data_IF_769593167934
#
_entry.id   IF_769593167934
#
_cell.length_a   1.000
_cell.length_b   1.000
_cell.length_c   1.000
_cell.angle_alpha   90.00
_cell.angle_beta   90.00
_cell.angle_gamma   90.00
#
_symmetry.space_group_name_H-M   'P 1'
#
loop_
_entity.id
_entity.type
_entity.pdbx_description
1 polymer ?
#
# COMPACT_ATOMS: atom_id res chain seq x y z
N UNK A 1 23.51 6.96 23.06
CA UNK A 1 22.33 7.79 22.19
C UNK A 1 23.07 7.72 20.58
N UNK A 2 22.56 6.83 20.02
CA UNK A 2 23.25 6.55 18.48
C UNK A 2 21.96 6.91 17.38
N UNK A 3 22.11 8.31 16.85
CA UNK A 3 21.79 8.65 16.07
C UNK A 3 21.98 7.42 14.98
N UNK A 4 20.75 6.55 14.49
CA UNK A 4 20.33 5.42 13.43
C UNK A 4 20.39 6.28 12.25
N UNK A 5 21.36 6.79 11.68
CA UNK A 5 20.87 7.49 10.57
C UNK A 5 20.07 6.46 9.41
N UNK A 6 18.73 6.28 9.66
CA UNK A 6 18.28 5.63 8.25
C UNK A 6 18.60 6.69 6.71
N UNK A 7 18.78 6.17 6.23
CA UNK A 7 19.48 6.02 4.94
C UNK A 7 18.44 6.12 3.96
N UNK A 8 17.02 6.89 4.15
CA UNK A 8 16.04 6.57 2.88
C UNK A 8 16.33 7.18 1.61
N UNK A 9 16.80 5.66 1.06
CA UNK A 9 17.13 5.43 -0.32
C UNK A 9 16.47 6.60 -1.21
N UNK A 10 16.70 6.70 -2.32
CA UNK A 10 16.05 8.46 -2.59
C UNK A 10 14.96 7.53 -3.60
N UNK A 11 13.36 8.92 -3.09
CA UNK A 11 12.66 7.46 -3.47
C UNK A 11 12.08 7.52 -4.76
N UNK A 12 11.27 6.00 -4.62
CA UNK A 12 10.67 5.29 -6.06
C UNK A 12 11.07 5.83 -7.22
N UNK A 13 11.95 4.79 -7.69
CA UNK A 13 11.79 4.59 -9.15
C UNK A 13 10.16 3.84 -9.58
N UNK A 14 9.49 4.70 -10.33
CA UNK A 14 8.00 3.86 -10.48
C UNK A 14 8.10 2.30 -11.26
N UNK A 15 9.77 1.99 -11.38
CA UNK A 15 9.66 0.89 -11.84
C UNK A 15 10.47 -0.29 -11.20
N UNK A 16 10.19 -0.45 -10.22
CA UNK A 16 10.47 -1.42 -9.08
C UNK A 16 10.36 -2.91 -9.56
N UNK A 17 10.65 -3.58 -10.46
CA UNK A 17 10.50 -4.54 -11.12
C UNK A 17 10.92 -6.01 -9.96
N UNK A 18 11.00 -5.56 -8.84
CA UNK A 18 11.50 -6.64 -7.83
C UNK A 18 10.92 -6.42 -6.46
N UNK A 19 10.93 -7.35 -5.36
CA UNK A 19 10.02 -7.03 -4.19
C UNK A 19 11.46 -6.72 -3.32
N UNK A 20 10.98 -5.82 -2.63
CA UNK A 20 11.86 -5.45 -1.25
C UNK A 20 11.63 -5.22 -0.08
N UNK A 21 11.91 -6.21 0.78
CA UNK A 21 11.29 -6.38 1.97
C UNK A 21 12.58 -5.69 2.92
N UNK A 22 12.00 -4.72 4.08
CA UNK A 22 13.16 -4.44 5.14
C UNK A 22 12.16 -5.05 6.61
N UNK A 23 12.95 -4.65 7.38
CA UNK A 23 12.53 -5.39 8.93
C UNK A 23 12.93 -4.07 9.54
N UNK A 24 11.80 -3.22 10.08
CA UNK A 24 12.16 -2.02 10.46
C UNK A 24 11.89 -2.41 12.03
N UNK A 25 13.04 -2.15 12.97
CA UNK A 25 12.45 -1.79 15.08
C UNK A 25 12.15 -0.58 15.07
N UNK A 26 10.82 -0.25 15.86
CA UNK A 26 10.63 0.79 16.24
C UNK A 26 11.13 0.77 17.69
N UNK A 27 11.52 1.90 18.44
CA UNK A 27 11.80 1.91 19.93
C UNK A 27 9.92 1.99 20.63
N UNK A 28 9.84 1.33 21.40
CA UNK A 28 8.59 0.96 22.40
C UNK A 28 7.23 0.33 21.58
N UNK A 29 7.74 -0.26 20.41
CA UNK A 29 6.98 -1.11 19.87
C UNK A 29 7.20 -2.40 20.18
N UNK A 30 6.16 -3.51 20.15
CA UNK A 30 6.03 -4.89 20.46
C UNK A 30 6.57 -5.72 19.13
N UNK A 31 7.60 -5.74 18.82
CA UNK A 31 7.84 -6.56 17.70
C UNK A 31 8.37 -5.62 16.41
N UNK A 32 8.91 -6.48 15.33
CA UNK A 32 9.76 -5.46 14.36
C UNK A 32 8.45 -5.49 13.11
N UNK A 33 8.28 -4.37 12.39
CA UNK A 33 7.26 -4.30 11.04
C UNK A 33 8.58 -4.90 9.69
N UNK A 34 7.72 -5.23 9.40
CA UNK A 34 8.25 -5.33 7.88
C UNK A 34 7.57 -4.75 6.78
N UNK A 35 8.66 -4.00 6.36
CA UNK A 35 8.17 -3.08 5.06
C UNK A 35 7.74 -3.38 3.72
N UNK A 36 7.14 -4.14 2.92
CA UNK A 36 7.08 -4.85 1.61
C UNK A 36 7.20 -4.35 0.41
N UNK A 37 8.25 -3.33 -0.01
CA UNK A 37 7.79 -2.17 -1.35
C UNK A 37 7.60 -3.72 -2.95
N UNK A 38 6.84 -3.36 -3.80
CA UNK A 38 6.57 -5.05 -4.76
C UNK A 38 6.21 -4.20 -5.88
N UNK A 39 6.68 -4.51 -7.09
CA UNK A 39 6.38 -3.79 -8.34
C UNK A 39 4.91 -3.99 -8.64
N UNK A 40 4.41 -3.05 -9.34
CA UNK A 40 3.09 -2.62 -9.90
C UNK A 40 2.41 -4.13 -10.53
N UNK A 41 1.06 -3.94 -10.42
CA UNK A 41 0.28 -4.97 -10.94
C UNK A 41 -0.15 -4.28 -12.33
N UNK A 42 -0.70 -4.69 -13.92
CA UNK A 42 -1.08 -4.41 -14.75
C UNK A 42 -0.07 -3.51 -15.55
N UNK A 43 0.92 -3.58 -15.49
CA UNK A 43 1.94 -2.74 -15.94
C UNK A 43 2.00 -2.91 -17.35
N UNK A 44 2.52 -1.59 -18.42
CA UNK A 44 2.35 -1.80 -19.55
C UNK A 44 3.80 -2.23 -20.04
N UNK A 45 4.32 -2.55 -18.77
CA UNK A 45 5.83 -2.65 -18.86
C UNK A 45 6.09 -3.61 -18.41
N UNK A 46 6.12 -4.69 -19.13
CA UNK A 46 7.03 -6.28 -18.88
C UNK A 46 8.23 -6.15 -17.82
N UNK A 47 8.55 -7.15 -16.63
CA UNK A 47 7.00 -8.03 -16.30
C UNK A 47 6.36 -7.36 -15.83
N UNK A 48 4.76 -8.04 -15.29
CA UNK A 48 3.90 -7.86 -14.88
C UNK A 48 3.92 -7.99 -13.36
N UNK A 49 3.90 -7.59 -12.19
CA UNK A 49 3.79 -7.39 -11.18
C UNK A 49 3.95 -8.58 -10.13
N UNK A 50 2.53 -9.48 -10.78
CA UNK A 50 1.78 -10.51 -9.97
C UNK A 50 2.17 -11.82 -9.93
N UNK A 51 3.54 -12.09 -11.30
CA UNK A 51 4.37 -13.50 -11.26
C UNK A 51 5.30 -12.91 -10.28
N UNK A 52 5.96 -11.65 -10.36
CA UNK A 52 6.68 -11.37 -9.15
C UNK A 52 6.57 -11.18 -8.05
N UNK A 53 5.58 -10.70 -6.91
CA UNK A 53 5.07 -10.92 -6.24
C UNK A 53 4.48 -12.19 -5.55
N UNK A 54 3.88 -13.01 -6.70
CA UNK A 54 3.72 -14.45 -6.05
C UNK A 54 4.60 -15.46 -6.11
N UNK A 55 5.80 -15.23 -6.94
CA UNK A 55 7.26 -16.00 -6.29
C UNK A 55 7.32 -15.52 -4.88
N UNK A 56 7.70 -14.28 -5.13
CA UNK A 56 8.03 -13.95 -3.55
C UNK A 56 7.48 -14.23 -2.04
N UNK A 57 6.22 -14.50 -2.35
CA UNK A 57 5.40 -14.96 -1.34
C UNK A 57 5.30 -16.40 -0.89
N UNK A 58 5.46 -16.78 -1.99
CA UNK A 58 5.61 -18.55 -2.21
C UNK A 58 6.53 -18.88 -1.36
N UNK A 59 7.93 -18.64 -1.64
CA UNK A 59 9.23 -18.06 -0.86
C UNK A 59 9.53 -17.76 0.25
N UNK A 60 9.10 -16.85 0.88
CA UNK A 60 9.03 -15.97 1.99
C UNK A 60 8.26 -15.97 2.60
N UNK A 61 6.73 -16.17 2.65
CA UNK A 61 5.71 -15.77 3.77
C UNK A 61 5.95 -16.59 4.97
N UNK A 62 6.00 -15.63 5.85
CA UNK A 62 5.73 -16.45 7.24
C UNK A 62 4.55 -15.45 7.77
N UNK A 63 3.36 -16.42 8.01
CA UNK A 63 2.51 -15.61 8.95
C UNK A 63 2.43 -14.44 9.83
N UNK A 64 2.30 -13.50 9.42
CA UNK A 64 2.62 -12.40 10.38
C UNK A 64 1.47 -12.29 11.33
N UNK A 65 1.60 -11.46 12.25
CA UNK A 65 0.60 -11.18 13.48
C UNK A 65 -0.39 -10.44 12.82
N UNK A 66 -0.63 -9.54 11.87
CA UNK A 66 -1.15 -8.82 11.21
C UNK A 66 -0.33 -8.13 10.34
N UNK A 67 -1.20 -8.08 9.14
CA UNK A 67 -0.91 -7.24 8.02
C UNK A 67 -2.10 -6.72 7.65
N UNK A 68 -1.37 -5.57 6.29
CA UNK A 68 -2.04 -4.57 5.39
C UNK A 68 -1.53 -4.03 4.52
N UNK A 69 -2.26 -3.04 3.71
CA UNK A 69 -2.08 -2.78 2.53
C UNK A 69 -1.83 -1.06 2.57
N UNK A 70 -0.77 -1.09 2.26
CA UNK A 70 -0.43 1.03 1.61
C UNK A 70 -0.67 0.44 0.44
N UNK A 71 -1.46 0.99 -0.67
CA UNK A 71 -2.12 1.37 -2.05
C UNK A 71 -1.55 2.91 -2.40
N UNK A 72 -0.62 2.87 -2.95
CA UNK A 72 -0.25 4.28 -3.54
C UNK A 72 -1.34 4.62 -4.97
N UNK A 73 -2.15 5.40 -5.17
CA UNK A 73 -2.41 6.01 -6.34
C UNK A 73 -2.35 7.16 -7.19
N UNK A 74 -1.94 7.32 -8.18
CA UNK A 74 -1.52 9.08 -8.51
C UNK A 74 -3.03 9.29 -9.21
N UNK A 75 -3.44 10.16 -8.70
CA UNK A 75 -4.55 10.96 -9.25
C UNK A 75 -4.31 11.67 -10.29
N UNK A 76 -3.10 12.02 -10.93
CA UNK A 76 -3.05 12.46 -12.13
C UNK A 76 -3.54 11.52 -13.34
N UNK A 77 -3.28 10.38 -13.45
CA UNK A 77 -3.44 9.13 -14.23
C UNK A 77 -5.04 9.40 -14.79
N UNK A 78 -4.57 8.75 -16.40
CA UNK A 78 -5.61 8.59 -16.89
C UNK A 78 -6.86 7.37 -16.39
N UNK A 79 -8.33 8.20 -15.58
CA UNK A 79 -9.30 7.45 -14.89
C UNK A 79 -9.75 6.61 -15.45
N UNK A 80 -9.72 6.85 -16.79
CA UNK A 80 -10.76 5.74 -17.55
C UNK A 80 -9.57 4.47 -18.32
N UNK A 81 -8.71 4.48 -17.46
CA UNK A 81 -7.60 3.08 -17.73
C UNK A 81 -8.16 2.20 -16.97
N UNK A 82 -8.30 1.15 -17.25
CA UNK A 82 -9.29 -0.14 -17.15
C UNK A 82 -7.15 -0.80 -16.36
N UNK A 83 -6.39 -0.80 -16.54
CA UNK A 83 -5.27 -0.97 -16.07
C UNK A 83 -4.66 -0.03 -14.94
N UNK A 84 -5.76 1.00 -14.56
CA UNK A 84 -5.46 1.64 -13.18
C UNK A 84 -6.49 1.82 -12.32
N UNK A 85 -7.23 0.41 -12.27
CA UNK A 85 -8.47 0.27 -11.47
C UNK A 85 -8.15 -0.07 -10.63
N UNK A 86 -8.40 0.35 -8.83
CA UNK A 86 -7.68 -0.28 -7.40
C UNK A 86 -8.62 -1.51 -7.18
N UNK A 87 -10.03 -1.95 -7.89
CA UNK A 87 -10.61 -3.56 -7.43
C UNK A 87 -9.78 -4.22 -8.12
N UNK A 88 -9.11 -3.38 -9.12
CA UNK A 88 -8.73 -4.35 -10.36
C UNK A 88 -6.90 -5.12 -9.43
N UNK A 89 -6.23 -4.02 -9.08
CA UNK A 89 -5.51 -4.41 -8.63
C UNK A 89 -5.35 -5.05 -7.00
N UNK A 90 -6.31 -5.08 -6.17
CA UNK A 90 -6.74 -5.82 -4.92
C UNK A 90 -6.58 -7.42 -5.43
N UNK A 91 -7.76 -7.37 -6.33
CA UNK A 91 -7.95 -9.12 -6.91
C UNK A 91 -6.68 -9.61 -7.09
N UNK A 92 -5.43 -8.68 -7.86
CA UNK A 92 -4.63 -9.45 -8.23
C UNK A 92 -3.44 -9.69 -7.38
N UNK A 93 -3.56 -8.86 -6.37
CA UNK A 93 -2.95 -8.87 -4.60
C UNK A 93 -3.83 -10.15 -4.32
N UNK A 94 -4.63 -10.38 -4.00
CA UNK A 94 -5.31 -11.76 -3.38
C UNK A 94 -5.13 -12.55 -4.02
N UNK A 95 -5.09 -12.83 -5.35
CA UNK A 95 -4.37 -14.14 -6.00
C UNK A 95 -3.37 -14.30 -6.21
N UNK A 96 -2.14 -13.41 -5.61
CA UNK A 96 -1.02 -13.84 -5.30
C UNK A 96 -0.90 -14.53 -3.69
N UNK A 97 -1.47 -14.17 -2.79
CA UNK A 97 -1.17 -14.61 -1.70
C UNK A 97 -1.94 -16.00 -1.55
N UNK A 98 -1.44 -16.57 -0.61
CA UNK A 98 -2.14 -17.97 -0.32
C UNK A 98 -3.89 -17.88 0.37
N UNK A 99 -4.69 -19.33 -0.25
CA UNK A 99 -5.45 -18.92 -0.18
C UNK A 99 -6.08 -18.52 1.74
N UNK A 100 -7.14 -17.46 2.24
CA UNK A 100 -7.31 -16.73 3.57
C UNK A 100 -6.05 -16.27 3.89
N UNK A 101 -4.72 -15.87 3.72
CA UNK A 101 -3.69 -15.20 4.18
C UNK A 101 -3.58 -13.71 3.29
N UNK A 102 -5.03 -13.83 2.44
CA UNK A 102 -4.67 -12.10 2.18
C UNK A 102 -4.67 -10.61 3.07
N UNK A 103 -3.67 -10.11 3.17
CA UNK A 103 -4.35 -8.64 4.55
C UNK A 103 -6.07 -8.33 3.76
N UNK A 104 -6.60 -7.81 4.86
CA UNK A 104 -7.99 -7.34 4.81
C UNK A 104 -7.92 -5.85 4.95
N UNK A 105 -7.05 -5.23 5.72
CA UNK A 105 -7.11 -4.03 6.18
C UNK A 105 -5.93 -3.24 4.78
N UNK A 106 -6.60 -2.10 4.19
CA UNK A 106 -6.17 -1.76 3.19
C UNK A 106 -6.16 0.17 3.53
N UNK A 107 -5.34 0.74 3.34
CA UNK A 107 -5.19 2.27 2.92
C UNK A 107 -4.71 2.54 1.62
N UNK A 108 -5.37 3.75 1.21
CA UNK A 108 -5.57 4.14 -0.36
C UNK A 108 -4.95 5.31 0.34
N UNK A 109 -3.87 5.57 -0.39
CA UNK A 109 -2.46 6.80 -0.16
C UNK A 109 -2.79 7.62 -1.54
N UNK A 110 -3.68 8.60 -1.79
CA UNK A 110 -3.50 9.53 -3.18
C UNK A 110 -2.04 10.24 -3.35
N UNK A 111 -1.62 10.17 -4.73
CA UNK A 111 -0.45 10.67 -5.05
C UNK A 111 -0.24 11.54 -6.18
N UNK A 112 0.16 12.96 -6.34
CA UNK A 112 0.11 13.59 -7.63
C UNK A 112 1.66 13.65 -8.20
N UNK A 113 1.55 12.83 -9.33
CA UNK A 113 3.13 12.28 -10.04
C UNK A 113 3.76 14.33 -10.12
N UNK A 114 4.98 13.88 -9.79
CA UNK A 114 5.93 15.13 -9.99
C UNK A 114 5.92 15.77 -11.44
N UNK A 115 5.43 17.24 -11.37
CA UNK A 115 5.54 18.23 -12.57
C UNK A 115 4.27 17.72 -12.96
N UNK A 116 3.00 17.29 -12.27
CA UNK A 116 2.04 17.29 -12.71
C UNK A 116 1.19 18.03 -12.18
N UNK A 117 0.69 19.95 -12.92
CA UNK A 117 0.03 20.49 -12.34
C UNK A 117 -2.14 20.22 -12.29
N UNK A 118 -2.72 20.01 -11.31
CA UNK A 118 -4.02 19.44 -11.36
C UNK A 118 -4.39 20.89 -10.76
N UNK A 119 -5.47 21.20 -11.57
CA UNK A 119 -7.07 22.00 -10.69
C UNK A 119 -7.13 21.89 -9.62
N UNK A 120 -7.87 22.80 -9.03
CA UNK A 120 -8.32 22.12 -7.51
C UNK A 120 -9.55 21.70 -7.52
N UNK A 121 -10.38 21.60 -8.63
CA UNK A 121 -11.20 20.76 -9.22
C UNK A 121 -11.34 19.64 -10.01
N UNK A 122 -10.22 19.58 -10.33
CA UNK A 122 -9.50 17.82 -11.03
C UNK A 122 -9.07 17.18 -10.07
N UNK A 123 -8.12 17.99 -8.96
CA UNK A 123 -8.35 17.24 -7.47
C UNK A 123 -9.29 16.46 -6.98
N UNK A 124 -10.30 17.38 -6.46
CA UNK A 124 -11.54 16.86 -6.07
C UNK A 124 -12.69 15.77 -6.62
N UNK A 125 -12.95 16.00 -7.62
CA UNK A 125 -13.16 15.17 -9.60
C UNK A 125 -12.68 14.08 -8.79
N UNK A 126 -11.22 13.84 -9.30
CA UNK A 126 -9.98 12.64 -8.94
C UNK A 126 -10.25 11.92 -8.18
N UNK A 127 -9.95 12.96 -6.65
CA UNK A 127 -10.15 12.33 -5.34
C UNK A 127 -11.71 11.86 -4.94
N UNK A 128 -12.97 12.22 -4.93
CA UNK A 128 -14.17 11.77 -5.29
C UNK A 128 -14.53 10.11 -5.73
N UNK A 129 -13.64 10.09 -6.95
CA UNK A 129 -13.33 9.07 -7.78
C UNK A 129 -13.09 7.90 -7.28
N UNK A 130 -11.65 8.19 -6.85
CA UNK A 130 -11.05 7.46 -5.95
C UNK A 130 -11.47 6.82 -4.61
N UNK A 131 -11.95 7.91 -3.76
CA UNK A 131 -13.18 7.33 -2.80
C UNK A 131 -13.63 6.65 -3.08
N UNK A 132 -14.98 6.20 -4.08
CA UNK A 132 -15.86 5.28 -4.39
C UNK A 132 -15.27 4.09 -4.79
N UNK A 133 -14.27 3.91 -5.32
CA UNK A 133 -13.18 2.79 -5.79
C UNK A 133 -12.25 2.15 -4.58
N UNK A 134 -12.38 2.99 -3.46
CA UNK A 134 -12.01 2.27 -2.43
C UNK A 134 -12.89 1.91 -1.19
N UNK A 135 -13.84 2.53 -1.27
CA UNK A 135 -15.17 2.03 -0.86
C UNK A 135 -15.91 1.23 -0.92
N UNK A 136 -15.69 0.50 -2.52
CA UNK A 136 -16.36 -0.47 -3.10
C UNK A 136 -15.35 -1.98 -2.31
N UNK A 137 -14.53 -1.97 -2.25
CA UNK A 137 -12.82 -2.70 -1.80
C UNK A 137 -12.98 -2.74 -0.12
N UNK A 138 -14.17 -2.20 0.53
CA UNK A 138 -13.71 -1.92 1.96
C UNK A 138 -12.47 -1.08 2.33
N UNK A 139 -11.78 -0.37 1.41
CA UNK A 139 -10.66 0.14 1.75
C UNK A 139 -10.82 1.30 2.28
N UNK A 140 -10.07 1.95 3.52
CA UNK A 140 -9.80 3.28 3.61
C UNK A 140 -8.71 3.75 2.71
N UNK A 141 -9.07 5.44 2.94
CA UNK A 141 -8.46 6.36 1.92
C UNK A 141 -7.91 7.58 2.65
N UNK A 142 -6.80 8.12 2.59
CA UNK A 142 -6.10 10.01 2.76
C UNK A 142 -7.16 10.58 2.10
N UNK A 143 -7.38 11.74 3.13
CA UNK A 143 -8.75 12.41 2.91
C UNK A 143 -8.19 13.72 1.66
N UNK A 144 -6.73 14.00 1.70
CA UNK A 144 -5.71 14.37 0.59
C UNK A 144 -4.35 13.92 -0.13
N UNK A 145 -4.24 14.34 -1.15
CA UNK A 145 -3.33 13.73 -1.88
C UNK A 145 -1.98 13.79 -0.81
N UNK A 146 -1.08 12.86 -0.90
CA UNK A 146 0.32 12.81 -0.04
C UNK A 146 1.00 13.97 -0.38
N UNK A 147 1.36 14.78 0.62
CA UNK A 147 2.24 16.12 0.24
C UNK A 147 3.74 15.48 0.04
N UNK A 148 4.73 14.78 0.07
CA UNK A 148 5.81 13.88 0.42
C UNK A 148 6.57 14.33 1.66
N UNK A 149 5.56 14.41 2.79
CA UNK A 149 6.59 14.96 3.78
C UNK A 149 6.69 13.90 5.32
N UNK A 150 7.72 13.44 5.58
CA UNK A 150 7.83 12.47 6.38
C UNK A 150 6.70 12.60 7.68
N UNK A 151 6.14 13.85 8.39
CA UNK A 151 5.02 14.07 9.22
C UNK A 151 3.68 12.70 8.83
N UNK A 152 3.31 13.73 7.53
CA UNK A 152 2.14 12.57 6.41
C UNK A 152 2.12 11.16 6.38
N UNK A 153 3.89 11.01 5.97
CA UNK A 153 4.11 9.19 5.72
C UNK A 153 4.02 8.53 7.37
N UNK A 154 4.10 9.37 8.14
CA UNK A 154 4.30 8.76 9.35
C UNK A 154 2.52 8.29 10.41
N UNK A 155 1.50 9.29 10.17
CA UNK A 155 0.48 9.92 10.10
C UNK A 155 -0.04 8.40 9.20
N UNK A 156 -0.54 8.17 8.16
CA UNK A 156 -0.57 7.33 7.33
C UNK A 156 -0.63 5.50 7.40
N UNK A 157 1.33 5.86 8.01
CA UNK A 157 1.74 4.37 8.69
C UNK A 157 0.75 4.11 10.08
N UNK A 158 0.58 4.78 10.81
CA UNK A 158 -0.04 4.85 12.61
C UNK A 158 -1.12 4.37 11.98
N UNK A 159 -2.34 4.98 10.93
CA UNK A 159 -3.34 4.98 10.88
C UNK A 159 -4.00 3.52 10.41
N UNK A 160 -2.85 2.85 9.46
CA UNK A 160 -3.08 2.02 8.78
C UNK A 160 -2.64 0.44 10.35
N UNK A 161 -1.49 0.91 10.75
CA UNK A 161 -1.38 -0.13 12.06
C UNK A 161 -2.44 -0.29 13.05
N UNK A 162 -2.98 1.23 13.07
CA UNK A 162 -4.41 0.95 14.18
C UNK A 162 -5.48 0.47 13.60
N UNK A 163 -5.52 0.11 12.57
CA UNK A 163 -6.84 -0.50 11.59
C UNK A 163 -6.21 -2.09 12.01
N UNK A 164 -5.20 -2.41 12.11
CA UNK A 164 -4.73 -3.58 11.81
C UNK A 164 -5.02 -4.20 13.40
N UNK A 165 -4.53 -3.72 14.26
CA UNK A 165 -4.79 -4.06 15.69
C UNK A 165 -6.01 -3.93 15.61
N UNK A 166 -6.93 -2.93 15.50
CA UNK A 166 -8.41 -3.38 15.64
C UNK A 166 -9.13 -4.88 15.37
N UNK A 167 -8.74 -4.93 13.43
CA UNK A 167 -9.32 -6.28 13.26
C UNK A 167 -8.46 -7.32 13.72
N UNK A 168 -6.57 -7.50 13.94
CA UNK A 168 -6.51 -8.63 14.78
C UNK A 168 -6.95 -8.97 16.04
N UNK A 169 -7.38 -8.31 16.74
CA UNK A 169 -8.39 -8.36 18.00
C UNK A 169 -9.54 -9.20 18.79
N UNK A 170 -10.60 -9.18 17.40
CA UNK A 170 -11.35 -10.52 17.32
C UNK A 170 -10.73 -11.82 16.74
N UNK A 171 -10.44 -12.52 17.73
CA UNK A 171 -10.33 -13.83 18.16
C UNK A 171 -10.87 -14.44 19.21
N UNK A 172 -12.02 -14.42 19.47
CA UNK A 172 -12.48 -15.04 20.66
C UNK A 172 -12.33 -16.60 20.35
N UNK A 173 -11.75 -17.20 20.93
CA UNK A 173 -11.52 -18.62 20.80
C UNK A 173 -12.87 -18.89 21.28
N UNK A 174 -13.47 -19.77 20.44
CA UNK A 174 -14.83 -21.17 20.50
C UNK A 174 -14.10 -22.12 19.30
N UNK A 175 -13.64 -23.11 20.30
CA UNK A 175 -13.99 -23.92 20.80
C UNK A 175 -13.55 -25.47 19.99
#
# INVERSE_FOLDING_TARGET
MANTHVSVNKGQKPCTTKVYAERCHFEGMQGDIILVDTPSFYTYIRPDGEKTVKKWIDSNYIQPKGAGILYMHNIASNPLDPNLEVSRHFSAFRRTCPQGHAPSVVRVVPTVALGSTLSAEKINASMTRLRYQADSIGASILGMPFDGKPGTAWEVVQELLNQIMRYGGENPRGE
#
